data_IF_404560463208
#
_entry.id   IF_404560463208
#
_cell.length_a   1.000
_cell.length_b   1.000
_cell.length_c   1.000
_cell.angle_alpha   90.00
_cell.angle_beta   90.00
_cell.angle_gamma   90.00
#
_symmetry.space_group_name_H-M   'P 1'
#
loop_
_entity.id
_entity.type
_entity.pdbx_description
1 polymer ?
#
# COMPACT_ATOMS: atom_id res chain seq x y z
N UNK A 1 -27.55 -30.35 8.20
CA UNK A 1 -27.19 -28.73 9.34
C UNK A 1 -25.89 -29.27 9.98
N UNK A 2 -25.28 -30.51 10.61
CA UNK A 2 -24.01 -31.00 10.69
C UNK A 2 -22.66 -30.48 9.46
N UNK A 3 -23.03 -30.74 8.04
CA UNK A 3 -22.46 -30.20 7.17
C UNK A 3 -22.01 -29.13 7.14
N UNK A 4 -23.49 -27.87 7.21
CA UNK A 4 -23.51 -26.52 7.07
C UNK A 4 -22.45 -26.11 7.62
N UNK A 5 -22.71 -26.43 9.09
CA UNK A 5 -21.70 -25.87 10.49
C UNK A 5 -20.06 -26.29 9.97
N UNK A 6 -19.74 -27.39 9.56
CA UNK A 6 -18.25 -27.44 9.12
C UNK A 6 -18.16 -26.79 7.58
N UNK A 7 -18.93 -26.88 7.04
CA UNK A 7 -18.12 -25.68 5.68
C UNK A 7 -18.11 -24.29 6.21
N UNK A 8 -18.86 -23.90 6.75
CA UNK A 8 -18.77 -22.42 7.70
C UNK A 8 -17.61 -22.53 8.78
N UNK A 9 -17.07 -23.10 9.00
CA UNK A 9 -15.73 -23.24 10.26
C UNK A 9 -14.19 -23.04 8.73
N UNK A 10 -14.61 -24.26 7.84
CA UNK A 10 -13.42 -24.37 7.18
C UNK A 10 -13.18 -23.16 6.19
N UNK A 11 -14.61 -22.08 5.63
CA UNK A 11 -14.43 -20.65 5.44
C UNK A 11 -13.79 -19.89 5.88
N UNK A 12 -13.92 -19.98 7.17
CA UNK A 12 -13.44 -18.91 8.42
C UNK A 12 -11.92 -18.83 8.50
N UNK A 13 -11.19 -20.46 7.95
CA UNK A 13 -10.02 -20.34 8.18
C UNK A 13 -9.14 -20.38 6.78
N UNK A 14 -9.65 -20.25 6.11
CA UNK A 14 -9.10 -19.60 4.20
C UNK A 14 -9.17 -18.10 4.45
N UNK A 15 -9.84 -17.50 5.19
CA UNK A 15 -9.74 -15.41 5.05
C UNK A 15 -8.50 -15.26 5.53
N UNK A 16 -8.38 -15.32 6.85
CA UNK A 16 -7.07 -15.12 8.12
C UNK A 16 -5.51 -15.57 7.02
N UNK A 17 -5.44 -16.14 6.34
CA UNK A 17 -4.14 -16.63 5.72
C UNK A 17 -3.83 -14.74 5.52
N UNK A 18 -2.80 -14.35 5.91
CA UNK A 18 -2.08 -13.07 5.76
C UNK A 18 -0.89 -13.81 4.83
N UNK A 19 -0.64 -12.95 3.88
CA UNK A 19 0.03 -12.86 2.65
C UNK A 19 1.35 -12.38 3.68
N UNK A 20 2.30 -13.37 4.01
CA UNK A 20 3.56 -13.10 4.67
C UNK A 20 4.71 -12.49 4.24
N UNK A 21 4.73 -12.17 3.00
CA UNK A 21 5.60 -11.44 2.07
C UNK A 21 5.18 -9.97 1.58
N UNK A 22 5.58 -9.02 1.66
CA UNK A 22 4.66 -7.32 1.54
C UNK A 22 5.29 -8.07 -0.45
N UNK A 23 4.32 -6.92 -0.86
CA UNK A 23 4.41 -6.42 -2.15
C UNK A 23 5.61 -5.06 -2.14
N UNK A 24 6.47 -5.30 -3.55
CA UNK A 24 6.87 -4.53 -3.34
C UNK A 24 7.18 -3.53 -4.83
N UNK A 25 7.05 -2.43 -4.61
CA UNK A 25 6.81 -1.56 -5.50
C UNK A 25 7.52 -0.32 -5.32
N UNK A 26 8.54 -0.62 -6.67
CA UNK A 26 9.73 0.43 -6.99
C UNK A 26 9.25 1.74 -7.99
N UNK A 27 9.15 2.91 -7.15
CA UNK A 27 8.30 4.36 -8.19
C UNK A 27 10.37 4.49 -8.30
N UNK A 28 10.46 4.94 -9.57
CA UNK A 28 11.60 5.66 -9.99
C UNK A 28 11.16 7.02 -10.43
N UNK A 29 11.34 8.11 -10.90
CA UNK A 29 11.67 8.83 -11.75
C UNK A 29 13.27 9.43 -12.61
N UNK A 30 13.14 9.56 -13.26
CA UNK A 30 14.51 9.39 -14.55
C UNK A 30 14.77 11.64 -13.59
N UNK A 31 15.97 12.02 -13.36
CA UNK A 31 16.31 12.91 -13.11
C UNK A 31 15.32 13.66 -12.10
N UNK A 32 14.63 13.26 -11.16
CA UNK A 32 13.71 13.53 -10.25
C UNK A 32 14.98 14.58 -8.99
N UNK A 33 14.72 15.78 -9.44
CA UNK A 33 15.50 16.76 -8.56
C UNK A 33 15.19 16.49 -7.06
N UNK A 34 16.01 16.24 -5.58
CA UNK A 34 15.22 16.23 -4.46
C UNK A 34 14.54 17.25 -3.87
N UNK A 35 15.00 18.32 -4.30
CA UNK A 35 13.85 19.64 -4.46
C UNK A 35 12.85 19.74 -4.73
N UNK A 36 12.26 18.74 -6.06
CA UNK A 36 11.29 19.38 -7.21
C UNK A 36 9.97 18.76 -6.61
N UNK A 37 9.54 18.35 -5.33
CA UNK A 37 8.90 17.35 -4.83
C UNK A 37 8.26 18.46 -3.17
N UNK A 38 7.11 18.87 -3.42
CA UNK A 38 6.16 19.34 -1.96
C UNK A 38 6.64 19.03 -0.46
N UNK A 39 7.04 17.79 -0.16
CA UNK A 39 7.15 17.40 1.00
C UNK A 39 8.96 17.99 1.33
N UNK A 40 9.48 18.14 0.02
CA UNK A 40 10.61 19.00 0.46
C UNK A 40 11.15 20.74 0.45
N UNK A 41 9.38 20.95 0.17
CA UNK A 41 9.70 22.20 0.64
C UNK A 41 9.35 23.55 -0.58
N UNK A 42 9.22 23.07 -1.76
CA UNK A 42 9.03 23.10 -3.33
C UNK A 42 8.09 23.96 -3.40
N UNK A 43 8.23 25.48 -3.44
CA UNK A 43 7.02 26.60 -3.69
C UNK A 43 5.91 26.74 -4.48
N UNK A 44 6.33 26.08 -5.76
CA UNK A 44 5.33 26.21 -6.67
C UNK A 44 4.46 24.81 -7.25
N UNK A 45 5.64 23.70 -7.50
CA UNK A 45 5.49 22.05 -8.13
C UNK A 45 4.55 21.52 -7.05
N UNK A 46 3.80 20.96 -7.21
CA UNK A 46 2.62 19.99 -6.55
C UNK A 46 2.75 18.66 -6.46
N UNK A 47 3.16 18.03 -5.41
CA UNK A 47 3.09 16.29 -6.12
C UNK A 47 1.89 15.32 -4.74
N UNK A 48 1.18 16.03 -5.35
CA UNK A 48 0.10 15.57 -3.48
C UNK A 48 -0.09 14.40 -3.57
N UNK A 49 0.02 13.23 -4.44
CA UNK A 49 0.30 11.86 -4.07
C UNK A 49 1.65 11.48 -3.43
N UNK A 50 2.56 12.11 -3.95
CA UNK A 50 3.76 11.76 -3.16
C UNK A 50 4.10 12.40 -1.99
N UNK A 51 3.37 13.43 -1.73
CA UNK A 51 3.19 14.33 -0.76
C UNK A 51 2.42 13.12 0.70
N UNK A 52 1.57 13.06 0.32
CA UNK A 52 0.65 12.09 0.77
C UNK A 52 1.10 10.56 1.15
N UNK A 53 1.72 10.13 0.40
CA UNK A 53 3.19 8.99 0.47
C UNK A 53 3.69 9.44 1.86
N UNK A 54 4.66 10.19 1.74
CA UNK A 54 5.64 10.36 2.38
C UNK A 54 5.03 11.28 3.91
N UNK A 55 3.87 11.58 3.84
CA UNK A 55 3.03 11.47 5.51
C UNK A 55 2.27 10.02 6.14
N UNK A 56 2.48 8.97 5.44
CA UNK A 56 2.36 7.88 6.18
C UNK A 56 3.37 7.39 7.07
#
# INVERSE_FOLDING_TARGET
>A
MKHFIFSLLLLGISLGAKQTKPNIILLMGDDHGWEEVGYNGHPYVKTPNLDKMAAA
#
